data_IF_885666992722
#
_entry.id   IF_885666992722
#
_cell.length_a   1.000
_cell.length_b   1.000
_cell.length_c   1.000
_cell.angle_alpha   90.00
_cell.angle_beta   90.00
_cell.angle_gamma   90.00
#
_symmetry.space_group_name_H-M   'P 1'
#
loop_
_entity.id
_entity.type
_entity.pdbx_description
1 polymer ?
#
# COMPACT_ATOMS: atom_id res chain seq x y z
N UNK A 1 -10.39 15.86 -57.48
CA UNK A 1 -11.28 16.62 -56.33
C UNK A 1 -11.05 14.97 -55.68
N UNK A 2 -10.51 14.55 -54.96
CA UNK A 2 -10.31 14.49 -53.59
C UNK A 2 -11.74 14.12 -52.59
N UNK A 3 -11.76 13.57 -51.56
CA UNK A 3 -10.79 12.82 -51.13
C UNK A 3 -12.04 11.35 -50.57
N UNK A 4 -11.09 10.31 -50.29
CA UNK A 4 -11.96 9.14 -49.55
C UNK A 4 -11.45 9.33 -47.85
N UNK A 5 -12.23 9.69 -46.78
CA UNK A 5 -12.08 9.63 -45.28
C UNK A 5 -11.49 8.87 -45.54
N UNK A 6 -10.25 8.12 -44.97
CA UNK A 6 -9.50 7.42 -44.12
C UNK A 6 -9.94 6.82 -43.02
N UNK A 7 -10.12 5.65 -42.84
CA UNK A 7 -10.56 5.44 -41.80
C UNK A 7 -9.49 5.18 -40.87
N UNK A 8 -9.28 5.62 -40.13
CA UNK A 8 -8.19 6.08 -38.80
C UNK A 8 -8.91 6.05 -37.65
N UNK A 9 -9.18 4.22 -37.89
CA UNK A 9 -9.49 3.87 -36.41
C UNK A 9 -8.33 3.09 -35.92
N UNK A 10 -7.16 3.20 -35.72
CA UNK A 10 -5.99 2.63 -35.62
C UNK A 10 -5.96 2.87 -33.88
N UNK A 11 -6.35 1.79 -33.52
CA UNK A 11 -6.37 1.49 -31.67
C UNK A 11 -4.94 1.78 -31.38
N UNK A 12 -4.20 2.79 -31.24
CA UNK A 12 -2.76 3.13 -30.71
C UNK A 12 -2.51 2.52 -29.05
N UNK A 13 -1.60 1.63 -29.82
CA UNK A 13 -0.87 0.65 -28.82
C UNK A 13 -1.14 0.63 -27.63
N UNK A 14 -1.79 -0.69 -27.34
CA UNK A 14 -1.65 -1.32 -26.24
C UNK A 14 -1.21 -1.21 -25.35
N UNK A 15 -0.66 -0.51 -24.79
CA UNK A 15 0.51 -0.19 -23.29
C UNK A 15 -0.08 -1.50 -22.55
N UNK A 16 1.29 -2.18 -23.09
CA UNK A 16 1.16 -3.64 -22.01
C UNK A 16 1.37 -2.99 -20.42
N UNK A 17 0.45 -3.26 -19.50
CA UNK A 17 0.42 -2.91 -18.21
C UNK A 17 1.79 -3.67 -17.62
N UNK A 18 2.47 -2.57 -17.07
CA UNK A 18 3.45 -2.87 -15.89
C UNK A 18 2.85 -3.71 -15.16
N UNK A 19 4.17 -4.42 -14.57
CA UNK A 19 3.44 -5.83 -13.30
C UNK A 19 2.78 -5.52 -12.69
N UNK A 20 3.41 -3.94 -11.84
CA UNK A 20 2.73 -3.17 -10.63
C UNK A 20 1.60 -2.93 -11.14
N UNK A 21 1.20 -2.14 -12.15
CA UNK A 21 -0.15 -1.52 -12.45
C UNK A 21 -1.08 -2.47 -12.36
N UNK A 22 -1.08 -3.82 -13.00
CA UNK A 22 -1.91 -5.30 -13.01
C UNK A 22 -2.03 -5.42 -11.78
N UNK A 23 -0.88 -5.47 -10.82
CA UNK A 23 -1.30 -5.55 -9.20
C UNK A 23 -2.07 -4.84 -8.57
N UNK A 24 -2.16 -3.58 -8.72
CA UNK A 24 -2.86 -2.96 -8.24
C UNK A 24 -4.04 -2.39 -8.90
N UNK A 25 -4.48 -2.71 -10.20
CA UNK A 25 -5.95 -3.19 -10.72
C UNK A 25 -6.71 -3.79 -10.13
N UNK A 26 -5.56 -5.51 -9.82
CA UNK A 26 -6.66 -6.54 -9.58
C UNK A 26 -6.86 -6.41 -7.64
N UNK A 27 -6.04 -5.63 -7.24
CA UNK A 27 -6.06 -5.19 -5.92
C UNK A 27 -7.35 -4.34 -5.72
N UNK A 28 -7.76 -3.48 -6.50
CA UNK A 28 -8.87 -2.84 -6.39
C UNK A 28 -10.22 -3.60 -6.76
N UNK A 29 -9.91 -4.91 -7.68
CA UNK A 29 -11.12 -5.30 -8.07
C UNK A 29 -11.12 -6.30 -6.83
N UNK A 30 -10.38 -7.07 -6.11
CA UNK A 30 -10.25 -7.69 -4.55
C UNK A 30 -11.12 -6.99 -3.76
N UNK A 31 -11.13 -5.39 -3.60
CA UNK A 31 -11.30 -4.41 -2.74
C UNK A 31 -12.67 -3.84 -2.73
N UNK A 32 -12.94 -3.73 -4.06
CA UNK A 32 -13.96 -2.77 -4.47
C UNK A 32 -14.82 -3.10 -5.80
N UNK A 33 -14.85 -4.12 -6.17
CA UNK A 33 -15.03 -4.92 -7.38
C UNK A 33 -14.98 -4.72 -8.30
N UNK A 34 -15.60 -5.04 -9.84
CA UNK A 34 -15.15 -4.47 -10.92
C UNK A 34 -15.18 -2.97 -11.32
N UNK A 35 -16.30 -2.39 -10.75
CA UNK A 35 -16.55 -1.07 -10.56
C UNK A 35 -14.72 -0.30 -9.93
N UNK A 36 -14.25 -0.62 -9.10
CA UNK A 36 -12.78 -0.40 -8.65
C UNK A 36 -11.80 -0.71 -9.61
N UNK A 37 -12.03 -1.98 -10.12
CA UNK A 37 -11.13 -2.22 -11.43
C UNK A 37 -11.02 -1.21 -12.58
N UNK A 38 -11.70 -0.66 -13.11
CA UNK A 38 -12.10 0.46 -14.06
C UNK A 38 -11.39 1.55 -13.88
N UNK A 39 -12.08 2.39 -12.36
CA UNK A 39 -11.56 3.10 -11.67
C UNK A 39 -9.55 3.36 -11.52
N UNK A 40 -9.75 2.11 -11.17
CA UNK A 40 -7.94 2.10 -11.23
C UNK A 40 -7.44 1.82 -12.16
N UNK A 41 -8.01 1.37 -13.60
CA UNK A 41 -7.59 1.74 -14.38
C UNK A 41 -7.48 2.53 -15.74
N UNK A 42 -8.79 3.69 -15.31
CA UNK A 42 -8.53 4.80 -16.04
C UNK A 42 -7.80 6.26 -15.47
N UNK A 43 -7.58 5.72 -13.92
CA UNK A 43 -6.79 6.59 -13.40
C UNK A 43 -5.40 6.54 -13.98
N UNK A 44 -4.95 5.29 -13.82
CA UNK A 44 -3.48 5.21 -14.78
C UNK A 44 -3.67 5.25 -15.63
N UNK A 45 -4.28 5.26 -16.78
CA UNK A 45 -4.77 5.57 -18.04
C UNK A 45 -4.38 7.23 -18.07
N UNK A 46 -5.12 7.64 -17.72
CA UNK A 46 -4.99 8.88 -17.76
C UNK A 46 -3.81 9.97 -17.14
N UNK A 47 -2.96 9.28 -15.95
CA UNK A 47 -1.12 9.03 -15.88
C UNK A 47 -0.30 8.82 -16.65
N UNK A 48 -0.74 8.03 -17.57
CA UNK A 48 -0.17 7.45 -19.56
C UNK A 48 -0.26 8.94 -20.10
N UNK A 49 -1.49 9.06 -20.28
CA UNK A 49 -1.47 10.31 -21.13
C UNK A 49 -0.89 11.77 -20.51
N UNK A 50 -0.85 11.40 -19.63
CA UNK A 50 -0.62 13.01 -18.55
C UNK A 50 1.02 13.23 -19.21
N UNK A 51 1.75 12.30 -18.91
CA UNK A 51 3.25 12.41 -19.58
C UNK A 51 3.55 12.65 -17.90
N UNK A 52 3.31 11.84 -16.61
CA UNK A 52 4.12 12.25 -15.47
C UNK A 52 5.79 11.09 -15.98
N UNK A 53 6.82 12.14 -16.00
CA UNK A 53 8.02 11.65 -15.92
C UNK A 53 8.09 10.10 -14.71
N UNK A 54 8.50 9.13 -15.73
CA UNK A 54 8.75 8.13 -14.69
C UNK A 54 9.30 8.44 -13.73
N UNK A 55 9.08 7.92 -12.35
CA UNK A 55 9.55 8.01 -11.01
C UNK A 55 10.52 7.19 -11.31
N UNK A 56 11.70 7.56 -11.74
CA UNK A 56 12.69 7.29 -11.19
C UNK A 56 13.34 6.29 -9.97
N UNK A 57 12.77 5.04 -9.64
CA UNK A 57 12.56 4.07 -8.37
C UNK A 57 13.82 4.74 -7.91
N UNK A 58 14.48 6.06 -6.81
CA UNK A 58 15.39 5.20 -6.16
C UNK A 58 15.23 3.98 -5.37
N UNK A 59 16.81 3.69 -6.15
CA UNK A 59 16.76 2.05 -5.43
C UNK A 59 16.26 2.23 -3.83
N UNK A 60 14.93 1.73 -3.25
CA UNK A 60 15.18 1.16 -2.01
C UNK A 60 16.14 0.51 -1.57
N UNK A 61 16.74 1.42 -0.49
CA UNK A 61 17.84 0.97 0.46
C UNK A 61 17.25 0.16 1.51
N UNK A 62 16.63 -0.76 1.35
CA UNK A 62 16.10 -2.22 2.22
C UNK A 62 17.20 -2.05 3.17
N UNK A 63 17.52 -1.53 4.12
CA UNK A 63 18.21 -2.17 5.31
C UNK A 63 17.95 -3.20 5.54
N UNK A 64 18.71 -4.43 5.39
CA UNK A 64 18.51 -5.62 5.74
C UNK A 64 17.63 -6.11 7.11
N UNK A 65 16.60 -5.93 6.87
CA UNK A 65 15.93 -5.69 8.50
C UNK A 65 16.41 -7.53 9.01
N UNK A 66 17.49 -6.74 10.01
CA UNK A 66 17.67 -7.94 10.93
C UNK A 66 16.65 -8.48 12.23
N UNK A 67 17.08 -9.45 12.60
CA UNK A 67 16.09 -10.20 13.93
C UNK A 67 14.89 -8.71 14.19
N UNK A 68 14.22 -8.35 14.41
CA UNK A 68 13.58 -7.79 15.60
C UNK A 68 14.21 -7.78 16.71
N UNK A 69 14.16 -6.87 17.32
CA UNK A 69 15.00 -6.77 18.97
C UNK A 69 12.90 -6.91 19.67
N UNK A 70 13.48 -7.71 20.80
CA UNK A 70 11.99 -8.31 22.06
C UNK A 70 11.65 -6.87 22.48
N UNK A 71 10.71 -6.22 21.87
CA UNK A 71 10.02 -4.80 22.75
C UNK A 71 9.52 -5.26 24.31
N UNK A 72 8.83 -6.28 24.41
CA UNK A 72 8.63 -6.87 25.89
C UNK A 72 9.77 -7.55 26.65
N UNK A 73 11.01 -7.77 26.31
CA UNK A 73 12.07 -7.70 26.77
C UNK A 73 12.89 -6.13 27.58
N UNK A 74 12.99 -5.68 26.33
CA UNK A 74 13.84 -4.91 25.90
C UNK A 74 13.24 -3.21 26.82
N UNK A 75 12.15 -3.17 26.22
CA UNK A 75 11.00 -2.03 26.37
C UNK A 75 11.56 -1.09 25.32
N UNK A 76 11.04 -0.23 25.31
CA UNK A 76 11.24 1.53 24.80
C UNK A 76 11.64 2.59 25.56
N UNK A 77 13.06 3.17 24.67
CA UNK A 77 13.95 3.91 25.40
C UNK A 77 14.08 5.12 24.30
N UNK A 78 13.54 6.35 25.19
CA UNK A 78 13.49 7.66 24.00
C UNK A 78 14.94 8.63 25.34
N UNK A 79 15.73 9.40 24.06
CA UNK A 79 16.78 10.06 24.65
C UNK A 79 16.17 11.55 25.13
N UNK A 80 16.12 12.10 26.24
CA UNK A 80 15.29 13.56 26.33
C UNK A 80 16.85 14.76 26.14
N UNK A 81 17.79 14.33 27.03
CA UNK A 81 18.95 14.83 26.67
C UNK A 81 20.55 13.87 26.55
N UNK A 82 21.91 14.27 26.73
CA UNK A 82 22.34 13.57 26.47
C UNK A 82 22.34 12.95 27.84
N UNK A 83 22.44 13.24 29.33
CA UNK A 83 22.49 12.68 30.15
C UNK A 83 21.37 11.83 30.34
N UNK A 84 19.62 11.98 30.17
CA UNK A 84 18.60 11.43 30.42
C UNK A 84 17.79 10.49 29.41
N UNK A 85 17.77 9.22 30.09
CA UNK A 85 17.27 8.46 29.06
C UNK A 85 16.41 8.21 29.33
N UNK A 86 15.03 8.27 28.81
CA UNK A 86 13.05 7.65 29.12
C UNK A 86 13.21 6.39 28.90
N UNK A 87 12.47 4.91 29.68
CA UNK A 87 13.00 3.90 29.68
C UNK A 87 11.38 3.18 30.11
N UNK A 88 10.66 2.42 29.17
CA UNK A 88 9.23 2.01 29.46
C UNK A 88 9.73 0.84 30.21
N UNK A 89 8.74 0.83 30.83
CA UNK A 89 9.14 -0.74 31.76
C UNK A 89 8.01 -1.68 31.80
N UNK A 90 8.81 -2.97 30.84
CA UNK A 90 8.37 -3.63 30.06
C UNK A 90 7.23 -4.82 31.11
N UNK A 91 7.91 -4.80 32.46
CA UNK A 91 7.12 -5.66 33.34
C UNK A 91 5.75 -5.10 33.70
N UNK A 92 5.40 -3.87 33.79
CA UNK A 92 4.80 -3.48 33.89
C UNK A 92 3.10 -3.35 34.10
N UNK A 93 3.08 -4.26 32.52
CA UNK A 93 1.32 -4.69 32.26
C UNK A 93 1.29 -5.77 32.10
N UNK A 94 1.12 -6.92 33.29
CA UNK A 94 0.05 -8.15 33.28
C UNK A 94 -1.17 -7.71 34.31
N UNK A 95 -1.43 -6.71 33.78
CA UNK A 95 -2.90 -6.78 34.70
C UNK A 95 -3.95 -7.44 33.44
N UNK A 96 -3.79 -8.86 33.67
CA UNK A 96 -4.47 -9.99 32.42
C UNK A 96 -6.01 -9.51 32.37
N UNK A 97 -6.22 -8.64 31.12
CA UNK A 97 -7.60 -8.26 30.98
C UNK A 97 -8.30 -9.42 30.93
N UNK A 98 -9.31 -9.69 31.95
CA UNK A 98 -10.51 -10.63 31.99
C UNK A 98 -11.78 -10.34 30.58
N UNK A 99 -10.87 -11.13 29.68
CA UNK A 99 -12.11 -11.29 28.42
C UNK A 99 -13.66 -12.13 29.31
N UNK A 100 -14.58 -11.32 28.99
CA UNK A 100 -16.26 -12.22 29.47
C UNK A 100 -16.61 -11.97 27.95
N UNK A 101 -17.01 -13.50 27.79
CA UNK A 101 -17.55 -13.85 26.43
C UNK A 101 -19.27 -13.27 26.70
N UNK A 102 -19.55 -12.81 25.86
CA UNK A 102 -21.23 -12.40 26.19
C UNK A 102 -21.64 -13.56 25.14
N UNK A 103 -22.99 -14.10 26.21
CA UNK A 103 -23.96 -15.48 25.71
C UNK A 103 -24.73 -14.66 24.51
N UNK A 104 -24.49 -15.50 23.19
CA UNK A 104 -25.67 -15.32 22.23
C UNK A 104 -27.17 -15.39 23.20
N UNK A 105 -28.19 -13.95 22.67
CA UNK A 105 -29.33 -14.11 23.28
C UNK A 105 -30.22 -15.03 22.28
N UNK A 106 -30.88 -16.49 22.48
CA UNK A 106 -31.87 -17.04 21.56
C UNK A 106 -32.84 -15.98 21.25
N UNK A 107 -33.28 -15.80 20.53
CA UNK A 107 -35.20 -15.36 20.13
C UNK A 107 -35.79 -15.86 19.38
#
# INVERSE_FOLDING_TARGET
MSNQPERDDQPSDEGQPHNADAAMIERARRKYGSVGAVVASSMLGIERVLGRKPKEEEPAVWEASGEPGDIDVDGISIDVDDETQVVSNPKASRRTRRVVKRRPNDA
#
